data_IF_178769334505
#
_entry.id   IF_178769334505
#
_cell.length_a   1.000
_cell.length_b   1.000
_cell.length_c   1.000
_cell.angle_alpha   90.00
_cell.angle_beta   90.00
_cell.angle_gamma   90.00
#
_symmetry.space_group_name_H-M   'P 1'
#
loop_
_entity.id
_entity.type
_entity.pdbx_description
1 polymer ?
#
# COMPACT_ATOMS: atom_id res chain seq x y z
N UNK A 1 -22.49 -0.45 27.96
CA UNK A 1 -22.38 -1.11 26.47
C UNK A 1 -20.86 -0.24 26.42
N UNK A 2 -20.06 -0.30 27.07
CA UNK A 2 -18.52 0.30 26.69
C UNK A 2 -17.32 0.00 25.81
N UNK A 3 -17.91 1.01 24.05
CA UNK A 3 -17.52 0.52 23.52
C UNK A 3 -15.80 0.89 23.35
N UNK A 4 -14.82 -0.20 23.62
CA UNK A 4 -13.31 0.03 23.60
C UNK A 4 -12.64 0.78 22.27
N UNK A 5 -12.16 2.05 22.78
CA UNK A 5 -11.25 2.81 21.84
C UNK A 5 -10.00 1.79 21.87
N UNK A 6 -9.49 1.41 21.11
CA UNK A 6 -8.24 0.88 20.90
C UNK A 6 -6.95 2.08 20.16
N UNK A 7 -5.66 2.26 20.94
CA UNK A 7 -5.14 3.23 20.59
C UNK A 7 -4.63 3.02 18.89
N UNK A 8 -4.33 4.26 18.21
CA UNK A 8 -3.45 4.95 17.37
C UNK A 8 -2.80 4.09 16.64
N UNK A 9 -2.48 3.71 15.33
CA UNK A 9 -2.17 3.96 14.10
C UNK A 9 -2.80 5.64 13.49
N UNK A 10 -1.90 6.40 13.34
CA UNK A 10 -2.40 7.73 13.19
C UNK A 10 -2.87 7.23 11.18
N UNK A 11 -3.58 6.94 10.81
CA UNK A 11 -3.79 6.83 9.57
C UNK A 11 -4.27 8.23 9.48
N UNK A 12 -4.44 8.59 8.70
CA UNK A 12 -4.24 10.49 7.86
C UNK A 12 -5.66 9.77 7.37
N UNK A 13 -6.73 10.99 8.16
CA UNK A 13 -8.10 11.05 7.69
C UNK A 13 -8.44 10.80 6.60
N UNK A 14 -8.06 10.27 5.19
CA UNK A 14 -7.94 10.78 4.36
C UNK A 14 -9.79 10.14 4.03
N UNK A 15 -10.22 11.36 3.62
CA UNK A 15 -11.43 11.99 3.81
C UNK A 15 -11.92 11.20 2.69
N UNK A 16 -13.12 10.06 2.57
CA UNK A 16 -13.56 9.73 1.11
C UNK A 16 -14.68 10.65 0.94
N UNK A 17 -13.56 10.32 -0.58
CA UNK A 17 -14.60 11.45 -1.94
C UNK A 17 -15.69 11.01 -2.32
N UNK A 18 -16.16 9.65 -2.45
CA UNK A 18 -17.34 8.67 -2.84
C UNK A 18 -18.19 9.87 -3.46
N UNK A 19 -18.83 10.34 -2.38
CA UNK A 19 -20.19 11.26 -2.10
C UNK A 19 -19.44 12.91 -2.85
N UNK A 20 -18.27 12.91 -3.36
CA UNK A 20 -18.14 14.54 -3.98
C UNK A 20 -18.63 14.73 -5.39
N UNK A 21 -19.39 15.22 -6.00
CA UNK A 21 -19.40 15.47 -7.00
C UNK A 21 -18.87 15.90 -7.71
N UNK A 22 -18.28 15.53 -8.84
CA UNK A 22 -17.05 15.78 -10.14
C UNK A 22 -18.42 15.65 -11.38
N UNK A 23 -17.64 16.57 -12.36
CA UNK A 23 -18.32 17.27 -13.67
C UNK A 23 -17.52 16.15 -14.68
N UNK A 24 -18.35 15.45 -15.38
CA UNK A 24 -18.09 14.34 -16.51
C UNK A 24 -17.92 15.09 -17.75
N UNK A 25 -17.29 14.14 -19.06
CA UNK A 25 -17.48 14.78 -20.43
C UNK A 25 -18.96 15.55 -21.04
N UNK A 26 -18.96 16.11 -21.34
CA UNK A 26 -20.68 16.75 -21.95
C UNK A 26 -21.36 17.48 -20.62
N UNK A 27 -20.28 18.24 -19.31
CA UNK A 27 -20.89 18.91 -18.69
C UNK A 27 -22.08 18.16 -17.26
N UNK A 28 -22.15 17.04 -17.39
CA UNK A 28 -23.17 15.61 -16.86
C UNK A 28 -22.03 15.91 -15.19
N UNK A 29 -22.63 16.68 -14.74
CA UNK A 29 -22.16 15.80 -13.02
C UNK A 29 -23.04 14.73 -12.17
N UNK A 30 -22.29 13.93 -11.65
CA UNK A 30 -22.19 12.34 -10.47
C UNK A 30 -21.60 12.25 -9.42
N UNK A 31 -21.43 11.28 -9.09
CA UNK A 31 -20.87 11.38 -7.97
C UNK A 31 -20.24 9.48 -8.13
N UNK A 32 -19.04 9.25 -7.42
CA UNK A 32 -18.73 7.76 -7.58
C UNK A 32 -19.57 6.91 -7.48
N UNK A 33 -19.99 7.58 -5.36
CA UNK A 33 -21.55 6.64 -5.68
C UNK A 33 -22.10 6.40 -5.77
N UNK A 34 -22.90 7.34 -7.01
CA UNK A 34 -23.86 7.13 -7.57
C UNK A 34 -23.51 6.08 -8.73
N UNK A 35 -22.69 6.03 -9.19
CA UNK A 35 -21.97 4.92 -10.26
C UNK A 35 -21.64 3.53 -9.90
N UNK A 36 -21.90 3.37 -8.66
CA UNK A 36 -21.49 2.39 -7.85
C UNK A 36 -19.93 2.14 -7.26
N UNK A 37 -19.48 2.84 -7.62
CA UNK A 37 -17.79 2.82 -7.86
C UNK A 37 -16.88 3.32 -6.15
N UNK A 38 -16.21 2.92 -6.13
CA UNK A 38 -15.19 3.41 -4.78
C UNK A 38 -14.51 4.49 -5.16
N UNK A 39 -14.06 5.27 -4.76
CA UNK A 39 -12.81 6.61 -4.52
C UNK A 39 -11.61 5.70 -3.56
N UNK A 40 -10.22 6.06 -4.67
CA UNK A 40 -9.14 5.83 -3.89
C UNK A 40 -9.14 5.50 -2.48
N UNK A 41 -9.70 6.95 -1.71
CA UNK A 41 -9.43 6.85 -0.29
C UNK A 41 -10.28 5.42 -0.09
N UNK A 42 -11.60 4.98 -0.64
CA UNK A 42 -12.44 3.87 0.26
C UNK A 42 -11.65 2.35 -0.04
N UNK A 43 -11.46 2.81 -1.82
CA UNK A 43 -10.29 1.78 -1.84
C UNK A 43 -8.49 1.23 -1.16
N UNK A 44 -8.32 2.47 -0.61
CA UNK A 44 -6.92 2.62 -0.28
C UNK A 44 -7.49 1.63 1.43
N UNK A 45 -8.53 2.01 2.06
CA UNK A 45 -9.10 1.83 3.51
C UNK A 45 -9.35 0.12 3.31
N UNK A 46 -10.22 -0.05 2.36
CA UNK A 46 -10.62 -1.49 2.12
C UNK A 46 -9.59 -2.38 2.13
N UNK A 47 -8.29 -2.01 1.21
CA UNK A 47 -7.18 -2.73 0.92
C UNK A 47 -5.76 -2.86 2.42
N UNK A 48 -5.80 -2.29 2.76
CA UNK A 48 -5.48 -2.26 4.48
C UNK A 48 -6.14 -2.51 5.09
N UNK A 49 -7.51 -2.59 6.14
CA UNK A 49 -8.27 -4.14 6.24
C UNK A 49 -7.94 -5.38 6.02
N UNK A 50 -7.90 -5.33 4.48
CA UNK A 50 -7.75 -6.94 3.80
C UNK A 50 -6.72 -7.19 4.40
N UNK A 51 -5.41 -6.09 4.43
CA UNK A 51 -3.80 -6.60 4.44
C UNK A 51 -4.31 -6.70 5.91
N UNK A 52 -4.37 -6.54 7.00
CA UNK A 52 -4.32 -6.20 8.52
C UNK A 52 -5.44 -7.41 8.57
N UNK A 53 -6.02 -7.98 8.33
CA UNK A 53 -7.01 -9.25 8.39
C UNK A 53 -5.92 -10.39 8.32
N UNK A 54 -4.95 -10.10 6.68
CA UNK A 54 -4.62 -11.18 6.39
C UNK A 54 -3.40 -11.56 7.32
N UNK A 55 -2.73 -10.64 7.68
CA UNK A 55 -1.52 -10.21 8.64
C UNK A 55 -1.87 -10.87 10.08
N UNK A 56 -3.38 -10.71 10.92
CA UNK A 56 -3.63 -11.15 11.91
C UNK A 56 -4.13 -13.01 11.60
N UNK A 57 -4.27 -13.30 10.46
CA UNK A 57 -4.59 -14.86 10.45
C UNK A 57 -3.21 -15.77 10.44
N UNK A 58 -2.27 -15.09 10.26
CA UNK A 58 -0.82 -15.37 10.21
C UNK A 58 -0.33 -16.24 11.39
N UNK A 59 0.13 -17.24 11.46
CA UNK A 59 1.09 -17.37 12.78
C UNK A 59 2.70 -16.72 13.08
N UNK A 60 3.01 -16.58 13.79
CA UNK A 60 4.24 -16.16 14.35
C UNK A 60 5.29 -16.58 13.45
N UNK A 61 5.32 -17.87 13.37
CA UNK A 61 6.30 -18.46 12.34
C UNK A 61 6.28 -17.43 10.58
N UNK A 62 5.28 -17.70 10.41
CA UNK A 62 4.92 -17.02 9.18
C UNK A 62 5.09 -15.78 8.94
N UNK A 63 5.03 -14.60 10.33
CA UNK A 63 5.35 -13.46 10.07
C UNK A 63 6.51 -13.22 10.11
N UNK A 64 7.21 -14.13 10.90
CA UNK A 64 8.71 -13.78 10.99
C UNK A 64 9.05 -14.46 9.94
N UNK A 65 8.60 -14.86 9.29
CA UNK A 65 9.22 -15.46 7.48
C UNK A 65 9.00 -14.29 6.56
N UNK A 66 7.35 -13.85 6.94
CA UNK A 66 7.36 -12.67 5.91
C UNK A 66 8.22 -11.53 5.80
N UNK A 67 8.64 -10.73 7.07
CA UNK A 67 9.32 -9.78 7.90
C UNK A 67 11.01 -10.14 7.61
N UNK A 68 11.55 -11.40 7.23
CA UNK A 68 12.70 -11.43 6.73
C UNK A 68 12.74 -11.65 5.31
N UNK A 69 11.58 -12.08 4.26
CA UNK A 69 11.71 -11.97 3.08
C UNK A 69 11.55 -10.37 2.68
N UNK A 70 10.83 -9.77 3.41
CA UNK A 70 10.84 -8.08 3.13
C UNK A 70 11.87 -7.89 3.52
N UNK A 71 13.30 -8.15 4.37
CA UNK A 71 14.26 -7.10 4.80
C UNK A 71 15.35 -8.02 3.55
N UNK A 72 15.16 -9.30 3.53
CA UNK A 72 16.66 -9.48 2.25
C UNK A 72 16.14 -8.56 0.98
N UNK A 73 14.71 -8.71 0.71
CA UNK A 73 14.50 -8.02 -0.68
C UNK A 73 15.07 -6.32 -0.72
N UNK A 74 14.47 -5.63 0.30
CA UNK A 74 15.09 -4.05 0.87
C UNK A 74 16.57 -4.41 0.86
N UNK A 75 17.32 -5.63 1.47
CA UNK A 75 19.03 -5.55 1.17
C UNK A 75 19.70 -5.84 -0.16
N UNK A 76 18.99 -7.07 -0.96
CA UNK A 76 19.38 -6.97 -2.71
C UNK A 76 19.03 -5.51 -3.26
N UNK A 77 18.04 -4.59 -3.11
CA UNK A 77 18.15 -3.38 -3.78
C UNK A 77 19.30 -2.79 -3.13
N UNK A 78 19.48 -2.99 -1.93
CA UNK A 78 20.67 -2.16 -1.73
C UNK A 78 22.03 -2.82 -2.09
N UNK A 79 22.28 -3.50 -2.25
CA UNK A 79 23.72 -4.18 -2.74
C UNK A 79 24.16 -3.63 -4.58
N UNK A 80 25.93 -2.77 -4.55
CA UNK A 80 26.02 -2.42 -5.71
C UNK A 80 25.79 -3.33 -6.88
N UNK A 81 25.58 -3.20 -7.81
CA UNK A 81 25.63 -4.24 -9.24
C UNK A 81 27.07 -4.25 -9.14
N UNK A 82 28.00 -3.62 -8.80
CA UNK A 82 29.02 -3.78 -9.61
C UNK A 82 29.96 -4.52 -7.92
N UNK A 83 30.77 -5.36 -7.94
CA UNK A 83 31.68 -5.48 -6.70
C UNK A 83 32.57 -3.75 -6.77
N UNK A 84 32.96 -3.06 -5.59
CA UNK A 84 33.98 -2.06 -5.76
C UNK A 84 34.95 -2.88 -6.42
N UNK A 85 35.75 -2.17 -6.81
CA UNK A 85 37.27 -2.35 -7.78
C UNK A 85 37.11 -3.28 -8.65
N UNK A 86 35.87 -4.13 -9.02
CA UNK A 86 36.09 -4.78 -10.17
C UNK A 86 36.12 -3.82 -12.01
N UNK A 87 37.05 -4.58 -12.46
CA UNK A 87 37.57 -3.95 -13.53
C UNK A 87 36.48 -3.37 -14.53
N UNK A 88 36.51 -2.68 -15.21
CA UNK A 88 35.59 -1.62 -16.49
C UNK A 88 35.84 -2.83 -17.74
N UNK A 89 35.33 -3.76 -17.96
CA UNK A 89 35.43 -4.66 -19.28
C UNK A 89 34.83 -3.97 -20.55
N UNK A 90 34.05 -2.45 -20.15
CA UNK A 90 32.92 -2.10 -21.02
C UNK A 90 33.76 -1.21 -21.69
N UNK A 91 35.20 -1.54 -22.46
CA UNK A 91 36.17 -0.68 -23.43
C UNK A 91 36.25 -1.27 -24.35
N UNK A 92 35.64 -0.43 -25.59
CA UNK A 92 35.15 -0.64 -27.37
C UNK A 92 37.22 -0.96 -27.59
N UNK A 93 37.73 -2.01 -28.29
CA UNK A 93 38.65 -2.17 -28.85
C UNK A 93 38.88 -1.44 -29.92
#
# INVERSE_FOLDING_TARGET
>A
MELAEGPGATAAVVRCTCHSIQEGAGGVTFSLAMLGVLCGSCESAIAEYEEQERWERLTPAQQRREILAVRWAAAMRRLPDRRPGAPNYDVPF
#
